data_IF_672952918647
#
_entry.id   IF_672952918647
#
_cell.length_a   1.000
_cell.length_b   1.000
_cell.length_c   1.000
_cell.angle_alpha   90.00
_cell.angle_beta   90.00
_cell.angle_gamma   90.00
#
_symmetry.space_group_name_H-M   'P 1'
#
loop_
_entity.id
_entity.type
_entity.pdbx_description
1 polymer ?
#
# COMPACT_ATOMS: atom_id res chain seq x y z
N UNK A 1 16.36 -49.95 59.64
CA UNK A 1 15.07 -49.63 59.32
C UNK A 1 15.40 -48.24 58.20
N UNK A 2 15.50 -48.34 57.05
CA UNK A 2 15.11 -48.76 55.86
C UNK A 2 13.60 -48.23 55.54
N UNK A 3 13.62 -47.11 54.77
CA UNK A 3 12.41 -46.82 54.33
C UNK A 3 12.83 -45.38 53.46
N UNK A 4 13.52 -45.24 52.12
CA UNK A 4 12.71 -45.78 50.61
C UNK A 4 11.85 -44.23 50.19
N UNK A 5 12.96 -43.92 49.88
CA UNK A 5 11.98 -42.84 48.44
C UNK A 5 10.76 -43.04 47.84
N UNK A 6 10.09 -41.77 47.48
CA UNK A 6 9.74 -41.33 46.09
C UNK A 6 9.18 -40.08 45.87
N UNK A 7 10.23 -39.69 45.02
CA UNK A 7 10.31 -38.42 44.23
C UNK A 7 10.12 -39.63 42.57
N UNK A 8 8.80 -39.88 42.34
CA UNK A 8 8.79 -39.61 40.13
C UNK A 8 9.43 -38.77 39.59
N UNK A 9 10.28 -39.43 39.00
CA UNK A 9 10.70 -38.81 37.71
C UNK A 9 9.70 -39.08 36.62
N UNK A 10 10.07 -38.59 35.13
CA UNK A 10 9.80 -38.24 33.98
C UNK A 10 8.41 -37.02 34.16
N UNK A 11 8.82 -36.07 32.84
CA UNK A 11 9.53 -36.41 31.66
C UNK A 11 10.81 -35.36 31.04
N UNK A 12 11.74 -35.43 30.31
CA UNK A 12 12.53 -34.78 29.38
C UNK A 12 11.39 -34.18 28.54
N UNK A 13 11.45 -33.34 27.67
CA UNK A 13 11.13 -32.98 26.04
C UNK A 13 12.38 -31.39 26.63
N UNK A 14 13.49 -32.09 24.99
CA UNK A 14 14.46 -31.74 24.83
C UNK A 14 14.08 -30.95 23.46
N UNK A 15 14.80 -29.51 23.34
CA UNK A 15 14.36 -28.94 21.96
C UNK A 15 13.22 -28.89 22.10
N UNK A 16 12.87 -27.15 21.19
CA UNK A 16 13.31 -26.40 20.30
C UNK A 16 13.38 -24.38 20.91
N UNK A 17 14.48 -24.18 20.60
CA UNK A 17 13.99 -22.92 20.35
C UNK A 17 13.27 -22.28 19.46
N UNK A 18 12.30 -22.25 19.29
CA UNK A 18 11.26 -21.84 17.93
C UNK A 18 11.79 -20.64 18.00
N UNK A 19 13.12 -20.44 16.65
CA UNK A 19 13.10 -19.72 15.78
C UNK A 19 12.04 -19.46 14.76
N UNK A 20 11.04 -18.33 15.50
CA UNK A 20 10.40 -18.06 14.22
C UNK A 20 11.74 -17.50 13.36
N UNK A 21 11.29 -18.48 12.05
CA UNK A 21 12.12 -18.32 10.90
C UNK A 21 11.26 -16.82 10.54
N UNK A 22 12.71 -15.71 10.20
CA UNK A 22 12.33 -14.63 9.50
C UNK A 22 11.95 -14.96 8.30
N UNK A 23 10.55 -15.00 7.76
CA UNK A 23 10.63 -14.63 6.23
C UNK A 23 10.97 -13.55 6.48
N UNK A 24 12.37 -13.92 5.66
CA UNK A 24 13.17 -12.30 5.59
C UNK A 24 12.29 -12.12 4.19
N UNK A 25 11.94 -11.31 3.97
CA UNK A 25 11.10 -10.17 3.28
C UNK A 25 12.16 -9.05 3.26
N UNK A 26 13.08 -9.79 2.17
CA UNK A 26 14.13 -9.33 1.32
C UNK A 26 13.74 -7.81 0.83
N UNK A 27 13.72 -6.88 2.03
CA UNK A 27 14.16 -5.92 1.29
C UNK A 27 14.59 -4.91 0.22
N UNK A 28 15.75 -5.82 -0.32
CA UNK A 28 16.44 -5.78 -1.40
C UNK A 28 16.31 -6.15 -2.47
N UNK A 29 15.20 -7.27 -2.36
CA UNK A 29 14.24 -7.53 -3.79
C UNK A 29 13.27 -6.18 -4.01
N UNK A 30 13.26 -5.62 -2.61
CA UNK A 30 12.51 -4.49 -3.79
C UNK A 30 13.26 -3.36 -3.79
N UNK A 31 13.59 -3.76 -5.23
CA UNK A 31 14.66 -2.74 -6.24
C UNK A 31 13.76 -2.15 -6.94
N UNK A 32 13.15 -1.04 -7.09
CA UNK A 32 12.73 0.08 -7.60
C UNK A 32 13.10 -0.63 -9.30
N UNK A 33 11.93 -0.85 -10.17
CA UNK A 33 12.38 -0.44 -11.47
C UNK A 33 13.32 0.63 -11.82
N UNK A 34 14.36 0.78 -11.76
CA UNK A 34 15.09 1.92 -12.49
C UNK A 34 15.55 1.37 -13.98
N UNK A 35 14.41 1.94 -14.58
CA UNK A 35 14.42 1.44 -16.37
C UNK A 35 15.78 1.49 -16.82
N UNK A 36 16.09 0.72 -17.09
CA UNK A 36 17.05 0.01 -17.82
C UNK A 36 16.69 -0.93 -18.83
N UNK A 37 15.71 -0.96 -19.43
CA UNK A 37 15.20 -1.53 -20.61
C UNK A 37 16.25 -0.61 -21.65
N UNK A 38 17.32 -1.04 -22.08
CA UNK A 38 17.90 -0.99 -23.05
C UNK A 38 17.47 -1.83 -24.39
N UNK A 39 17.19 -0.99 -25.29
CA UNK A 39 15.99 -1.01 -26.26
C UNK A 39 17.33 -1.57 -27.33
N UNK A 40 16.97 -2.45 -27.94
CA UNK A 40 18.21 -2.94 -28.74
C UNK A 40 18.04 -2.03 -30.14
N UNK A 41 18.96 -1.26 -30.55
CA UNK A 41 19.47 -0.69 -31.74
C UNK A 41 18.56 -1.17 -32.74
N UNK A 42 17.94 -0.92 -33.13
CA UNK A 42 17.59 -1.90 -34.24
C UNK A 42 18.54 -0.96 -35.63
N UNK A 43 19.05 -1.31 -36.18
CA UNK A 43 20.06 -0.48 -37.39
C UNK A 43 18.98 -0.17 -38.42
N UNK A 44 18.19 1.08 -38.25
CA UNK A 44 17.98 1.86 -39.45
C UNK A 44 18.32 2.49 -40.27
N UNK A 45 18.31 1.32 -41.30
CA UNK A 45 18.78 1.80 -42.59
C UNK A 45 18.35 3.04 -43.33
N UNK A 46 19.30 3.95 -43.37
CA UNK A 46 19.39 4.94 -44.37
C UNK A 46 18.82 4.92 -45.80
N UNK A 47 17.54 5.68 -46.01
CA UNK A 47 17.00 5.75 -47.57
C UNK A 47 17.32 7.42 -46.91
N UNK A 48 17.99 8.02 -47.92
CA UNK A 48 18.01 9.72 -48.07
C UNK A 48 17.01 9.75 -48.79
N UNK A 49 16.17 10.95 -48.42
CA UNK A 49 15.06 11.53 -49.81
C UNK A 49 14.77 13.17 -49.07
N UNK A 50 15.66 13.73 -49.16
CA UNK A 50 15.66 15.46 -48.93
C UNK A 50 14.08 16.06 -49.70
N UNK A 51 13.48 17.00 -48.89
CA UNK A 51 12.55 17.39 -49.00
C UNK A 51 12.51 18.85 -48.26
N UNK A 52 13.15 20.19 -48.48
CA UNK A 52 13.16 21.45 -47.52
C UNK A 52 12.25 21.69 -48.34
N UNK A 53 11.11 22.08 -47.82
CA UNK A 53 9.94 23.14 -47.83
C UNK A 53 9.64 23.49 -46.08
N UNK A 54 10.37 25.00 -45.75
CA UNK A 54 9.58 25.63 -44.47
C UNK A 54 8.27 26.07 -44.61
N UNK A 55 7.89 25.93 -43.83
CA UNK A 55 6.52 26.63 -43.45
C UNK A 55 6.88 27.19 -41.71
N UNK A 56 7.44 28.29 -41.71
CA UNK A 56 7.26 29.19 -40.38
C UNK A 56 5.52 29.17 -40.28
N UNK A 57 5.56 29.49 -38.56
CA UNK A 57 4.20 29.99 -37.78
C UNK A 57 2.56 29.14 -37.96
N UNK A 58 2.87 28.12 -36.82
CA UNK A 58 1.62 28.08 -35.87
C UNK A 58 2.06 28.07 -34.75
N UNK A 59 2.52 28.84 -33.63
CA UNK A 59 2.86 28.40 -32.53
C UNK A 59 1.35 28.79 -31.13
N UNK A 60 0.42 27.69 -31.88
CA UNK A 60 -0.52 27.75 -31.11
C UNK A 60 -0.69 27.29 -30.10
N UNK A 61 -1.31 28.10 -29.12
CA UNK A 61 -0.69 28.29 -27.44
C UNK A 61 -2.25 26.72 -27.45
N UNK A 62 -1.22 25.85 -26.61
CA UNK A 62 -1.86 24.81 -25.98
C UNK A 62 -1.80 25.65 -24.48
N UNK A 63 -2.61 26.52 -23.88
CA UNK A 63 -3.00 26.63 -22.45
C UNK A 63 -3.23 25.35 -22.12
N UNK A 64 -2.12 25.54 -21.55
CA UNK A 64 -1.57 23.87 -20.30
C UNK A 64 -3.03 24.38 -19.13
N UNK A 65 -3.73 23.52 -19.24
CA UNK A 65 -4.59 23.11 -18.16
C UNK A 65 -3.90 23.18 -17.22
N UNK A 66 -3.46 23.99 -16.17
CA UNK A 66 -2.87 24.22 -15.13
C UNK A 66 -3.76 23.19 -13.87
N UNK A 67 -4.09 22.26 -14.15
CA UNK A 67 -4.46 21.20 -12.65
C UNK A 67 -3.89 21.65 -11.69
N UNK A 68 -4.40 23.04 -10.40
CA UNK A 68 -4.09 23.01 -9.51
C UNK A 68 -3.90 21.63 -9.05
N UNK A 69 -3.00 21.39 -8.11
CA UNK A 69 -2.97 19.98 -7.09
C UNK A 69 -4.09 20.28 -6.09
N UNK A 70 -5.55 19.14 -6.39
CA UNK A 70 -5.98 19.11 -5.53
C UNK A 70 -5.66 19.50 -3.82
N UNK A 71 -6.04 20.41 -3.34
CA UNK A 71 -5.79 20.55 -2.27
C UNK A 71 -6.57 20.28 -1.43
N UNK A 72 -6.10 18.47 -0.76
CA UNK A 72 -6.81 18.38 0.55
C UNK A 72 -6.65 19.09 1.48
N UNK A 73 -8.27 19.13 1.92
CA UNK A 73 -8.09 20.46 3.28
C UNK A 73 -8.31 19.35 4.43
N UNK A 74 -6.89 19.12 4.58
CA UNK A 74 -6.98 18.07 5.77
C UNK A 74 -6.97 19.06 7.05
N UNK A 75 -7.40 18.06 8.50
CA UNK A 75 -6.66 18.36 9.69
C UNK A 75 -5.05 18.30 9.47
N UNK A 76 -4.87 19.38 10.39
CA UNK A 76 -3.60 19.58 10.75
C UNK A 76 -2.87 18.47 10.89
N UNK A 77 -2.84 17.37 11.76
CA UNK A 77 -2.75 16.47 12.14
C UNK A 77 -2.25 16.06 11.17
N UNK A 78 -3.63 15.73 9.84
CA UNK A 78 -2.73 14.65 8.59
C UNK A 78 -1.90 15.68 7.73
N UNK A 79 -2.22 17.00 7.59
CA UNK A 79 -1.41 17.80 6.80
C UNK A 79 0.02 18.21 7.37
N UNK A 80 0.61 17.59 8.68
CA UNK A 80 1.99 17.32 9.22
C UNK A 80 2.07 16.33 9.46
N UNK A 81 1.55 15.35 8.86
CA UNK A 81 2.05 14.20 9.42
C UNK A 81 3.47 13.48 8.18
N UNK A 82 3.90 12.68 8.67
CA UNK A 82 4.73 11.97 7.39
C UNK A 82 4.59 11.91 5.76
N UNK A 83 5.77 11.82 5.11
CA UNK A 83 4.87 11.74 3.66
C UNK A 83 4.37 10.70 3.19
N UNK A 84 4.48 9.63 3.78
CA UNK A 84 4.13 8.58 3.59
C UNK A 84 2.58 8.54 4.23
N UNK A 85 1.92 8.49 4.99
CA UNK A 85 0.70 8.87 5.99
C UNK A 85 0.39 9.70 4.61
N UNK A 86 0.68 10.72 4.29
CA UNK A 86 0.02 11.73 3.60
C UNK A 86 -0.46 11.05 2.25
N UNK A 87 0.59 10.30 1.63
CA UNK A 87 0.53 9.42 0.81
C UNK A 87 -0.53 8.70 0.56
N UNK A 88 -0.98 7.87 1.48
CA UNK A 88 -1.81 6.81 2.11
C UNK A 88 -3.18 7.70 1.93
N UNK A 89 -3.40 8.52 3.35
CA UNK A 89 -4.65 9.54 3.14
C UNK A 89 -5.56 10.23 1.88
N UNK A 90 -4.33 10.39 0.90
CA UNK A 90 -4.70 10.98 -0.49
C UNK A 90 -5.23 9.90 -1.23
N UNK A 91 -4.66 8.50 -1.18
CA UNK A 91 -4.93 7.33 -2.27
C UNK A 91 -6.23 6.32 -1.54
N UNK A 92 -6.57 7.04 -0.08
CA UNK A 92 -8.27 6.49 0.35
C UNK A 92 -8.95 7.41 -0.21
N UNK A 93 -8.67 8.75 0.37
CA UNK A 93 -9.76 9.81 -0.45
C UNK A 93 -9.97 9.76 -1.90
N UNK A 94 -8.91 9.41 -2.78
CA UNK A 94 -9.62 9.22 -4.10
C UNK A 94 -9.62 7.89 -4.65
N UNK A 95 -9.69 6.70 -3.67
CA UNK A 95 -9.98 5.32 -4.00
C UNK A 95 -11.00 4.95 -3.35
N UNK A 96 -12.04 5.08 -2.82
CA UNK A 96 -12.75 4.66 -1.84
C UNK A 96 -13.57 3.17 -2.00
N UNK A 97 -13.89 3.28 -3.39
CA UNK A 97 -14.34 1.86 -4.06
C UNK A 97 -13.02 0.73 -4.26
N UNK A 98 -11.73 1.07 -4.01
CA UNK A 98 -11.00 0.32 -3.82
C UNK A 98 -10.42 -0.25 -2.54
N UNK A 99 -10.51 0.96 -1.52
CA UNK A 99 -10.21 -0.06 -0.14
C UNK A 99 -11.24 -0.18 0.81
N UNK A 100 -12.29 0.32 0.63
CA UNK A 100 -13.25 -0.86 1.03
C UNK A 100 -13.53 -1.85 1.04
N UNK A 101 -12.56 -2.49 -0.27
CA UNK A 101 -12.72 -3.85 -0.94
C UNK A 101 -11.55 -4.39 0.17
N UNK A 102 -11.06 -3.65 0.73
CA UNK A 102 -9.52 -4.32 1.06
C UNK A 102 -9.55 -4.52 2.80
N UNK A 103 -9.16 -5.31 2.95
CA UNK A 103 -8.95 -5.46 4.55
C UNK A 103 -7.42 -5.05 5.26
N UNK A 104 -8.09 -4.86 7.15
CA UNK A 104 -7.09 -4.71 7.78
C UNK A 104 -6.73 -5.63 8.55
N UNK A 105 -5.69 -5.50 9.03
CA UNK A 105 -4.89 -6.84 10.18
C UNK A 105 -4.37 -6.49 11.08
N UNK A 106 -4.69 -4.98 11.37
CA UNK A 106 -4.07 -4.60 12.70
C UNK A 106 -5.17 -4.56 14.02
N UNK A 107 -6.13 -4.96 13.62
CA UNK A 107 -7.04 -5.49 15.06
C UNK A 107 -7.95 -4.64 15.36
N UNK A 108 -8.13 -3.27 14.30
CA UNK A 108 -9.31 -2.12 14.48
C UNK A 108 -10.38 -2.93 14.20
N UNK A 109 -10.82 -4.18 14.25
CA UNK A 109 -12.47 -4.30 14.05
C UNK A 109 -13.21 -3.97 15.02
N UNK A 110 -12.54 -4.12 16.26
CA UNK A 110 -13.12 -4.19 17.52
C UNK A 110 -13.70 -2.66 17.79
N UNK A 111 -12.75 -1.75 16.73
CA UNK A 111 -13.34 0.03 16.78
C UNK A 111 -14.23 0.16 15.95
N UNK A 112 -14.96 -0.77 15.07
CA UNK A 112 -15.75 -0.29 14.16
C UNK A 112 -15.19 -0.44 12.58
N UNK A 113 -14.34 -0.47 12.36
CA UNK A 113 -13.55 -0.24 11.07
C UNK A 113 -13.45 -1.72 10.66
N UNK A 114 -14.45 -1.60 9.56
CA UNK A 114 -15.06 -2.75 8.63
C UNK A 114 -14.18 -2.79 7.30
N UNK A 115 -12.99 -1.78 6.82
CA UNK A 115 -11.91 -2.06 5.64
C UNK A 115 -11.54 -1.47 5.87
N UNK A 116 -10.16 -0.99 4.90
CA UNK A 116 -8.37 -0.41 5.04
C UNK A 116 -9.01 1.02 5.07
N UNK A 117 -10.28 1.30 4.19
CA UNK A 117 -10.60 2.63 4.15
C UNK A 117 -11.00 3.51 4.94
N UNK A 118 -11.92 2.78 6.24
CA UNK A 118 -12.26 3.09 7.65
C UNK A 118 -10.77 3.80 8.28
N UNK A 119 -9.95 2.76 7.87
CA UNK A 119 -9.21 3.50 8.82
C UNK A 119 -8.42 5.12 8.70
N UNK A 120 -9.24 5.47 8.00
CA UNK A 120 -8.52 6.99 6.82
C UNK A 120 -9.87 7.86 6.90
N UNK A 121 -10.93 7.05 7.00
CA UNK A 121 -12.63 7.96 6.64
C UNK A 121 -13.26 7.47 7.73
N UNK A 122 -13.97 8.15 8.49
CA UNK A 122 -15.09 7.56 9.36
C UNK A 122 -16.34 7.82 9.35
N UNK A 123 -16.61 8.60 8.14
CA UNK A 123 -17.88 8.81 6.93
C UNK A 123 -17.86 9.92 6.13
N UNK A 124 -18.85 10.33 5.85
CA UNK A 124 -19.26 11.93 5.35
C UNK A 124 -20.15 12.82 5.72
N UNK A 125 -19.48 14.11 5.87
CA UNK A 125 -20.51 15.01 6.45
C UNK A 125 -21.87 15.55 5.99
N UNK A 126 -22.69 16.55 6.68
CA UNK A 126 -23.96 16.52 5.93
C UNK A 126 -24.09 16.95 4.17
N UNK A 127 -22.25 17.87 3.68
CA UNK A 127 -22.12 18.23 2.24
C UNK A 127 -21.60 17.10 1.57
N UNK A 128 -21.23 15.89 1.90
CA UNK A 128 -20.91 14.43 1.52
C UNK A 128 -19.55 14.83 1.29
N UNK A 129 -19.01 15.29 1.85
CA UNK A 129 -17.59 15.67 2.51
C UNK A 129 -16.95 14.53 3.05
N UNK A 130 -15.42 13.88 3.25
CA UNK A 130 -14.87 13.46 4.18
C UNK A 130 -14.74 13.80 5.34
N UNK A 131 -15.14 12.60 6.22
CA UNK A 131 -14.44 12.77 7.23
C UNK A 131 -14.03 12.07 8.28
N UNK A 132 -12.47 12.66 7.64
CA UNK A 132 -11.33 12.19 8.56
C UNK A 132 -10.67 11.63 9.52
N UNK A 133 -10.87 10.27 9.75
CA UNK A 133 -10.51 9.51 10.75
C UNK A 133 -8.57 9.40 10.80
N UNK A 134 -8.67 9.45 12.13
CA UNK A 134 -6.93 9.56 12.46
C UNK A 134 -6.01 7.98 12.77
N UNK A 135 -6.82 7.36 12.81
CA UNK A 135 -6.41 6.00 13.12
C UNK A 135 -4.82 5.68 12.18
N UNK A 136 -4.96 5.86 11.27
CA UNK A 136 -4.23 5.85 10.08
C UNK A 136 -2.86 6.33 10.61
N UNK A 137 -3.01 7.81 11.38
CA UNK A 137 -1.51 8.30 11.57
C UNK A 137 -0.75 7.53 12.36
N UNK A 138 -1.39 6.37 13.47
CA UNK A 138 -0.75 6.04 14.45
C UNK A 138 -0.18 4.40 14.41
N UNK A 139 -0.92 4.16 12.76
CA UNK A 139 -0.76 2.42 12.40
C UNK A 139 -0.17 2.26 11.69
N UNK A 140 1.26 1.39 11.56
CA UNK A 140 1.99 1.16 9.77
C UNK A 140 1.12 0.29 9.18
N UNK A 141 0.59 -0.56 10.07
CA UNK A 141 -0.09 -1.57 8.75
C UNK A 141 -1.01 -1.20 8.11
N UNK A 142 -2.24 -0.15 8.76
CA UNK A 142 -2.94 0.37 7.42
C UNK A 142 -2.49 1.30 6.66
N UNK A 143 -1.12 1.79 6.63
CA UNK A 143 -0.47 2.59 5.82
C UNK A 143 0.16 1.43 4.65
N UNK A 144 0.92 0.61 4.90
CA UNK A 144 1.21 -0.92 4.22
C UNK A 144 0.80 -1.18 3.12
N UNK A 145 -0.59 -1.23 4.23
CA UNK A 145 -1.52 -2.19 3.13
C UNK A 145 -1.98 -1.38 2.19
N UNK A 146 -2.21 -0.02 2.57
CA UNK A 146 -2.88 0.78 1.17
C UNK A 146 -1.57 1.59 0.39
N UNK A 147 -0.60 1.66 0.49
CA UNK A 147 0.86 1.46 -0.59
C UNK A 147 0.64 0.75 -1.25
N UNK A 148 0.88 -0.77 -1.06
CA UNK A 148 1.00 -1.83 -1.71
C UNK A 148 -0.52 -2.22 -2.33
N UNK A 149 -1.80 -1.70 -2.16
CA UNK A 149 -2.98 -1.51 -2.86
C UNK A 149 -2.71 -0.70 -3.91
N UNK A 150 -2.55 0.75 -3.52
CA UNK A 150 -2.22 1.89 -5.07
C UNK A 150 -0.63 0.92 -5.73
N UNK A 151 0.21 0.38 -4.90
CA UNK A 151 1.36 0.14 -6.04
C UNK A 151 0.46 -1.31 -7.38
N UNK A 152 -0.21 -2.05 -6.58
CA UNK A 152 -0.32 -3.35 -7.19
C UNK A 152 -1.47 -2.96 -8.17
N UNK A 153 -2.33 -1.63 -7.81
CA UNK A 153 -3.41 -1.17 -8.54
C UNK A 153 -2.58 -0.40 -10.12
N UNK A 154 -1.60 0.11 -9.60
CA UNK A 154 -0.77 0.43 -10.44
C UNK A 154 0.28 -0.10 -11.47
N UNK A 155 0.12 -1.69 -11.14
CA UNK A 155 0.91 -2.52 -12.09
C UNK A 155 -0.16 -3.41 -12.79
N UNK A 156 -1.39 -2.79 -12.56
CA UNK A 156 -2.55 -3.74 -13.37
C UNK A 156 -3.33 -4.59 -12.82
N UNK A 157 -3.36 -4.80 -11.61
CA UNK A 157 -3.86 -6.32 -11.21
C UNK A 157 -5.37 -5.80 -10.89
N UNK A 158 -6.48 -6.64 -10.93
CA UNK A 158 -7.74 -6.48 -10.31
C UNK A 158 -7.73 -6.21 -8.96
N UNK A 159 -9.16 -5.48 -8.07
CA UNK A 159 -9.15 -5.82 -6.64
C UNK A 159 -9.57 -7.02 -5.97
N UNK A 160 -9.89 -7.88 -6.65
CA UNK A 160 -9.77 -9.36 -6.15
C UNK A 160 -8.69 -9.52 -6.20
N UNK A 161 -7.69 -9.67 -7.23
CA UNK A 161 -6.42 -10.27 -6.91
C UNK A 161 -5.13 -9.10 -5.92
N UNK A 162 -5.53 -8.00 -5.66
CA UNK A 162 -4.93 -7.24 -4.46
C UNK A 162 -5.66 -7.92 -3.19
N UNK A 163 -6.64 -7.91 -3.13
CA UNK A 163 -7.23 -8.30 -2.22
C UNK A 163 -6.43 -9.98 -1.26
N UNK A 164 -6.34 -10.95 -2.21
CA UNK A 164 -5.72 -12.03 -2.33
C UNK A 164 -4.18 -11.78 -1.66
N UNK A 165 -3.60 -10.84 -2.27
CA UNK A 165 -2.30 -10.84 -2.13
C UNK A 165 -2.30 -10.48 -0.88
N UNK A 166 -2.46 -8.96 -0.56
CA UNK A 166 -3.07 -8.22 0.88
C UNK A 166 -3.24 -9.04 2.01
N UNK A 167 -3.95 -10.21 1.87
CA UNK A 167 -4.67 -11.46 2.85
C UNK A 167 -3.07 -12.00 2.77
N UNK A 168 -2.69 -12.54 2.24
CA UNK A 168 -1.23 -13.36 1.85
C UNK A 168 -0.51 -12.84 2.65
N UNK A 169 -0.55 -11.62 2.77
CA UNK A 169 0.84 -10.84 2.97
C UNK A 169 0.76 -10.62 4.50
N UNK A 170 -0.49 -9.86 5.34
CA UNK A 170 -0.95 -9.49 6.66
C UNK A 170 -1.96 -10.21 7.47
N UNK A 171 -2.18 -11.74 6.68
CA UNK A 171 -3.07 -12.34 7.92
C UNK A 171 -1.95 -12.83 8.96
N UNK A 172 -0.60 -12.68 9.07
CA UNK A 172 -0.07 -13.14 9.82
C UNK A 172 -0.22 -12.16 11.33
N UNK A 173 -0.56 -11.00 11.11
CA UNK A 173 -1.05 -9.73 12.13
C UNK A 173 -1.76 -10.15 12.71
N UNK A 174 -3.18 -10.62 12.28
CA UNK A 174 -4.18 -10.32 13.00
C UNK A 174 -5.76 -11.07 11.80
N UNK A 175 -6.65 -10.87 12.61
CA UNK A 175 -7.81 -11.26 11.56
C UNK A 175 -8.12 -10.06 10.44
N UNK A 176 -8.84 -10.50 9.96
CA UNK A 176 -9.40 -9.45 8.73
C UNK A 176 -10.39 -9.02 9.24
N UNK A 177 -10.29 -7.46 9.47
CA UNK A 177 -11.44 -6.10 9.76
C UNK A 177 -13.07 -6.43 8.80
N UNK A 178 -12.90 -6.95 7.73
CA UNK A 178 -14.03 -7.07 6.73
C UNK A 178 -15.20 -7.64 7.39
N UNK A 179 -15.95 -6.93 7.03
CA UNK A 179 -17.55 -7.48 7.88
C UNK A 179 -18.37 -6.86 6.56
#
# INVERSE_FOLDING_TARGET
MARAERRADAGRNAGSRISFGRLDWDRSAYRSPKETRVMPRTRMNRTTSASLAAVLLAAGWIAGCSTAPATHDWPAEIAQAPAVVRQAYAFADEHPEVLGQIPCYCGCGNVGHTSNYDCYISGLNESGEPVYDGHALGCSICVDITLDTKRLLAEGRSVPEIRAAIDAAYSAFGPSNMR
#
